data_IF_793693538905
#
_entry.id   IF_793693538905
#
_cell.length_a   1.000
_cell.length_b   1.000
_cell.length_c   1.000
_cell.angle_alpha   90.00
_cell.angle_beta   90.00
_cell.angle_gamma   90.00
#
_symmetry.space_group_name_H-M   'P 1'
#
loop_
_entity.id
_entity.type
_entity.pdbx_description
1 polymer ?
#
# COMPACT_ATOMS: atom_id res chain seq x y z
N UNK A 1 31.16 -33.41 17.21
CA UNK A 1 31.68 -31.69 16.75
C UNK A 1 31.47 -31.55 15.59
N UNK A 2 30.93 -32.06 14.42
CA UNK A 2 30.63 -31.65 13.43
C UNK A 2 28.84 -31.63 12.94
N UNK A 3 27.91 -32.29 13.86
CA UNK A 3 26.57 -31.60 13.89
C UNK A 3 26.19 -30.51 14.42
N UNK A 4 26.70 -29.97 15.04
CA UNK A 4 26.88 -28.10 15.53
C UNK A 4 26.59 -27.07 14.50
N UNK A 5 27.76 -27.54 13.55
CA UNK A 5 28.25 -26.65 12.60
C UNK A 5 27.34 -26.90 11.69
N UNK A 6 26.95 -27.85 11.28
CA UNK A 6 25.67 -27.98 10.45
C UNK A 6 24.44 -27.22 10.55
N UNK A 7 24.31 -27.44 11.75
CA UNK A 7 22.90 -26.72 12.42
C UNK A 7 23.18 -25.29 12.20
N UNK A 8 24.31 -24.75 12.34
CA UNK A 8 24.45 -23.12 12.33
C UNK A 8 25.11 -22.69 11.61
N UNK A 9 24.98 -23.86 10.11
CA UNK A 9 25.38 -23.37 8.42
C UNK A 9 24.23 -23.06 7.85
N UNK A 10 22.92 -24.00 8.38
CA UNK A 10 21.74 -23.77 8.06
C UNK A 10 20.92 -22.49 8.73
N UNK A 11 21.32 -21.79 9.92
CA UNK A 11 20.79 -20.58 10.39
C UNK A 11 21.04 -19.90 9.69
N UNK A 12 22.40 -19.53 9.33
CA UNK A 12 23.52 -18.50 8.19
C UNK A 12 22.68 -18.65 7.02
N UNK A 13 21.86 -19.68 6.14
CA UNK A 13 21.24 -19.54 5.01
C UNK A 13 20.16 -20.10 4.65
N UNK A 14 19.19 -19.12 4.89
CA UNK A 14 17.95 -19.75 4.52
C UNK A 14 16.81 -18.68 3.63
N UNK A 15 16.75 -20.02 2.90
CA UNK A 15 16.45 -19.70 1.72
C UNK A 15 15.07 -20.31 1.39
N UNK A 16 14.21 -21.18 2.13
CA UNK A 16 13.07 -21.67 2.56
C UNK A 16 12.06 -20.35 2.16
N UNK A 17 10.91 -20.84 1.33
CA UNK A 17 9.85 -19.64 0.45
C UNK A 17 8.97 -20.10 0.80
N UNK A 18 7.53 -20.35 2.10
CA UNK A 18 6.57 -20.75 2.34
C UNK A 18 5.67 -19.79 1.47
N UNK A 19 5.10 -20.49 0.51
CA UNK A 19 3.74 -20.04 -0.62
C UNK A 19 2.55 -19.73 0.40
N UNK A 20 1.42 -18.57 0.22
CA UNK A 20 0.29 -18.71 0.70
C UNK A 20 -0.13 -19.45 0.16
N UNK A 21 -1.43 -19.96 0.82
CA UNK A 21 -2.73 -21.06 -0.33
C UNK A 21 -3.25 -20.56 -1.10
N UNK A 22 -3.54 -20.67 -2.29
CA UNK A 22 -4.57 -20.85 -3.34
C UNK A 22 -5.64 -19.51 -2.95
N UNK A 23 -6.50 -20.25 -2.33
CA UNK A 23 -7.61 -19.58 -1.31
C UNK A 23 -7.15 -18.22 -0.98
N UNK A 24 -6.28 -18.13 0.03
CA UNK A 24 -5.58 -16.77 0.84
C UNK A 24 -5.20 -16.08 -0.90
N UNK A 25 -4.64 -16.30 -1.53
CA UNK A 25 -3.88 -15.49 -2.57
C UNK A 25 -5.41 -14.83 -3.25
N UNK A 26 -6.10 -15.78 -3.63
CA UNK A 26 -7.41 -14.98 -4.69
C UNK A 26 -8.05 -14.23 -3.64
N UNK A 27 -8.49 -14.05 -2.58
CA UNK A 27 -8.97 -12.81 -1.52
C UNK A 27 -7.89 -12.05 -1.50
N UNK A 28 -6.73 -12.15 -1.97
CA UNK A 28 -5.73 -10.94 -2.04
C UNK A 28 -6.27 -9.51 -2.39
N UNK A 29 -6.42 -8.28 -1.63
CA UNK A 29 -6.66 -6.79 -2.20
C UNK A 29 -6.03 -6.40 -3.24
N UNK A 30 -4.53 -6.74 -3.26
CA UNK A 30 -3.31 -6.45 -4.11
C UNK A 30 -2.85 -7.52 -5.59
N UNK A 31 -2.53 -7.88 -6.48
CA UNK A 31 -2.57 -8.55 -7.31
C UNK A 31 -1.32 -8.04 -7.89
N UNK A 32 -0.37 -9.01 -8.55
CA UNK A 32 0.69 -8.78 -9.04
C UNK A 32 0.67 -7.87 -10.55
N UNK A 33 -0.63 -7.99 -11.14
CA UNK A 33 -0.46 -7.06 -11.94
C UNK A 33 -0.50 -5.43 -11.10
N UNK A 34 -0.47 -5.08 -10.54
CA UNK A 34 -0.30 -4.00 -9.69
C UNK A 34 0.86 -3.29 -9.84
N UNK A 35 1.93 -4.18 -10.45
CA UNK A 35 3.47 -4.06 -10.55
C UNK A 35 3.27 -3.45 -11.86
N UNK A 36 3.05 -4.09 -12.97
CA UNK A 36 3.17 -4.06 -14.13
C UNK A 36 2.02 -2.54 -14.68
N UNK A 37 1.15 -2.67 -13.67
CA UNK A 37 0.25 -1.33 -14.01
C UNK A 37 1.24 0.16 -13.78
N UNK A 38 1.46 -0.11 -12.68
CA UNK A 38 3.13 0.71 -12.04
C UNK A 38 3.99 1.10 -12.59
N UNK A 39 4.20 0.57 -13.19
CA UNK A 39 5.81 0.06 -14.21
C UNK A 39 5.80 0.67 -15.50
N UNK A 40 4.31 0.53 -16.28
CA UNK A 40 3.86 0.90 -17.46
C UNK A 40 3.51 3.05 -17.31
N UNK A 41 3.07 3.20 -16.66
CA UNK A 41 2.62 4.80 -15.97
C UNK A 41 2.65 5.29 -14.59
N UNK A 42 3.59 5.47 -13.64
CA UNK A 42 3.78 5.24 -12.54
C UNK A 42 2.67 6.45 -11.94
N UNK A 43 2.48 7.64 -12.70
CA UNK A 43 1.92 8.79 -12.32
C UNK A 43 0.33 8.60 -12.42
N UNK A 44 -0.11 7.98 -13.65
CA UNK A 44 -1.55 7.94 -13.48
C UNK A 44 -1.63 6.56 -12.92
N UNK A 45 -0.77 5.98 -12.22
CA UNK A 45 -0.90 4.39 -11.11
C UNK A 45 -0.88 5.58 -9.87
N UNK A 46 -0.43 5.77 -9.50
CA UNK A 46 -0.63 6.50 -7.71
C UNK A 46 -1.60 7.48 -8.24
N UNK A 47 -2.19 7.92 -9.19
CA UNK A 47 -3.26 9.11 -9.42
C UNK A 47 -4.52 7.84 -9.13
N UNK A 48 -4.77 7.08 -9.48
CA UNK A 48 -5.52 6.22 -9.24
C UNK A 48 -6.00 5.90 -8.23
N UNK A 49 -4.56 5.54 -7.21
CA UNK A 49 -4.83 4.93 -6.19
C UNK A 49 -5.48 5.88 -5.24
N UNK A 50 -4.68 7.34 -5.51
CA UNK A 50 -5.56 8.43 -4.63
C UNK A 50 -6.76 8.80 -4.69
N UNK A 51 -7.99 8.57 -5.86
CA UNK A 51 -8.32 8.13 -5.81
C UNK A 51 -9.64 7.49 -4.97
N UNK A 52 -9.17 6.75 -4.42
CA UNK A 52 -9.69 6.04 -3.25
C UNK A 52 -10.05 6.61 -1.88
N UNK A 53 -9.58 8.08 -1.92
CA UNK A 53 -9.33 8.79 -0.72
C UNK A 53 -10.66 9.99 -0.97
N UNK A 54 -10.88 10.27 0.03
CA UNK A 54 -12.06 11.47 -0.01
C UNK A 54 -11.13 12.69 0.18
N UNK A 55 -10.83 13.38 -0.79
CA UNK A 55 -10.61 14.74 -0.89
C UNK A 55 -11.63 15.85 -0.86
N UNK A 56 -11.13 17.10 0.15
CA UNK A 56 -12.01 18.10 0.04
C UNK A 56 -12.34 18.84 -1.10
N UNK A 57 -10.64 18.79 -1.40
CA UNK A 57 -10.13 19.66 -2.77
C UNK A 57 -9.48 18.48 -3.76
N UNK A 58 -9.64 18.17 -5.26
CA UNK A 58 -8.58 17.36 -5.89
C UNK A 58 -7.37 18.32 -6.39
N UNK A 59 -6.26 17.68 -6.44
CA UNK A 59 -5.03 18.24 -6.55
C UNK A 59 -4.85 18.50 -8.15
N UNK A 60 -3.92 19.53 -8.89
CA UNK A 60 -3.74 19.64 -10.27
C UNK A 60 -3.09 19.15 -10.68
N UNK A 61 -2.02 18.86 -9.69
CA UNK A 61 -0.61 18.19 -9.95
C UNK A 61 -0.50 16.45 -9.12
N UNK A 62 -0.10 15.99 -10.11
CA UNK A 62 -0.16 14.67 -9.01
C UNK A 62 1.31 14.43 -8.76
N UNK A 63 2.32 14.90 -8.89
CA UNK A 63 3.87 15.08 -8.58
C UNK A 63 4.17 16.60 -9.17
N UNK A 64 5.52 17.15 -8.26
CA UNK A 64 6.00 18.45 -8.69
C UNK A 64 7.50 17.42 -7.91
N UNK A 65 8.10 17.42 -8.90
CA UNK A 65 9.85 17.05 -8.32
C UNK A 65 10.99 18.31 -8.22
N UNK A 66 11.37 18.19 -7.41
CA UNK A 66 12.37 19.58 -7.67
C UNK A 66 13.88 18.84 -6.38
N UNK A 67 14.17 17.61 -7.01
CA UNK A 67 15.49 17.36 -6.29
C UNK A 67 16.01 18.32 -5.29
N UNK A 68 16.55 18.37 -3.86
CA UNK A 68 15.84 16.90 -3.13
C UNK A 68 14.62 16.98 -2.74
N UNK A 69 13.72 17.89 -2.78
CA UNK A 69 12.05 17.98 -2.41
C UNK A 69 11.16 17.50 -3.89
N UNK A 70 10.16 16.72 -3.22
CA UNK A 70 8.88 16.30 -3.80
C UNK A 70 7.50 16.40 -3.58
N UNK A 71 6.59 16.98 -4.01
CA UNK A 71 5.80 17.46 -3.49
C UNK A 71 4.47 16.50 -4.49
N UNK A 72 3.85 16.09 -4.01
CA UNK A 72 2.71 14.58 -4.02
C UNK A 72 1.26 15.71 -3.84
N UNK A 73 0.51 15.23 -5.51
CA UNK A 73 -1.19 15.89 -5.17
C UNK A 73 -0.82 17.43 -5.04
N UNK A 74 -0.32 18.43 -5.81
CA UNK A 74 -0.18 19.56 -5.19
C UNK A 74 -1.42 20.28 -5.64
N UNK A 75 -1.88 21.44 -4.65
CA UNK A 75 -3.19 21.78 -4.40
C UNK A 75 -4.47 20.54 -3.99
N UNK A 76 -3.83 19.62 -3.58
CA UNK A 76 -4.70 18.79 -3.39
C UNK A 76 -4.87 19.33 -1.61
N UNK A 77 -6.27 18.91 -1.18
CA UNK A 77 -6.78 19.23 0.11
C UNK A 77 -7.60 18.09 1.03
N UNK A 78 -6.92 17.31 1.73
CA UNK A 78 -7.26 16.47 2.29
C UNK A 78 -7.51 16.43 3.74
N UNK A 79 -8.44 15.87 5.02
CA UNK A 79 -8.38 15.56 6.43
C UNK A 79 -7.93 14.19 6.26
N UNK A 80 -7.38 13.83 7.29
CA UNK A 80 -6.75 12.67 8.19
C UNK A 80 -7.73 11.78 8.72
N UNK A 81 -8.42 13.00 9.33
CA UNK A 81 -9.93 12.25 10.51
C UNK A 81 -10.95 11.92 9.50
N UNK A 82 -11.36 12.41 8.20
CA UNK A 82 -12.40 12.01 7.64
C UNK A 82 -12.05 11.09 6.78
N UNK A 83 -10.80 10.53 6.56
CA UNK A 83 -10.65 9.16 5.65
C UNK A 83 -10.69 7.81 6.67
N UNK A 84 -10.00 8.55 7.89
CA UNK A 84 -9.78 7.33 8.95
C UNK A 84 -11.30 7.44 9.99
N UNK A 85 -12.15 7.79 9.53
CA UNK A 85 -13.21 7.98 10.79
C UNK A 85 -14.67 8.48 10.29
N UNK A 86 -14.32 9.66 9.77
CA UNK A 86 -15.73 10.19 9.53
C UNK A 86 -16.36 9.97 8.13
N UNK A 87 -16.33 9.38 7.22
CA UNK A 87 -16.61 8.63 5.95
C UNK A 87 -16.60 7.35 6.22
N UNK A 88 -16.44 6.18 7.13
CA UNK A 88 -16.99 5.43 7.59
C UNK A 88 -18.57 5.48 8.34
N UNK A 89 -18.23 6.18 9.70
CA UNK A 89 -19.64 6.68 10.08
C UNK A 89 -20.14 6.80 9.04
N UNK A 90 -20.46 7.56 8.25
CA UNK A 90 -21.40 8.42 7.08
C UNK A 90 -21.52 7.28 6.34
N UNK A 91 -20.89 6.33 6.07
CA UNK A 91 -21.02 4.89 5.31
C UNK A 91 -22.01 3.93 6.23
N UNK A 92 -22.41 4.12 7.55
CA UNK A 92 -23.14 3.11 8.29
C UNK A 92 -22.78 2.42 8.81
N UNK A 93 -20.90 2.56 8.99
CA UNK A 93 -20.04 2.24 10.50
C UNK A 93 -20.20 2.37 11.28
N UNK A 94 -20.56 3.25 11.91
CA UNK A 94 -20.08 3.80 13.19
C UNK A 94 -20.40 3.19 14.59
N UNK A 95 -21.21 1.60 14.21
CA UNK A 95 -21.04 0.86 15.18
C UNK A 95 -19.93 -0.14 15.23
N UNK A 96 -19.09 -0.07 14.54
CA UNK A 96 -18.13 -0.82 13.84
C UNK A 96 -16.46 -0.40 14.73
N UNK A 97 -16.41 -1.28 15.42
CA UNK A 97 -15.19 -0.85 16.50
C UNK A 97 -13.75 -0.81 15.81
N UNK A 98 -12.92 0.28 16.04
CA UNK A 98 -11.94 1.14 15.40
C UNK A 98 -10.67 1.21 15.99
N UNK A 99 -10.78 0.81 17.18
CA UNK A 99 -9.45 0.79 18.23
C UNK A 99 -9.34 -0.15 18.58
#
# INVERSE_FOLDING_TARGET
MSQEKDSLENLLSEERTFAPSSEFSAAANGKASLYTEAESDRLAFWAKQAEELTWDKKWNQILDWQPPFAQWFVGGKINATVNALDRHVEAGRGDRVAF
#
